data_IF_851181195828
#
_entry.id   IF_851181195828
#
_cell.length_a   1.000
_cell.length_b   1.000
_cell.length_c   1.000
_cell.angle_alpha   90.00
_cell.angle_beta   90.00
_cell.angle_gamma   90.00
#
_symmetry.space_group_name_H-M   'P 1'
#
loop_
_entity.id
_entity.type
_entity.pdbx_description
1 polymer ?
#
# COMPACT_ATOMS: atom_id res chain seq x y z
N UNK A 1 -10.66 11.33 67.34
CA UNK A 1 -9.28 11.56 66.35
C UNK A 1 -10.06 10.74 65.03
N UNK A 2 -11.08 11.23 64.33
CA UNK A 2 -11.18 10.32 62.86
C UNK A 2 -11.05 11.23 61.98
N UNK A 3 -9.94 10.47 61.27
CA UNK A 3 -9.65 11.24 59.70
C UNK A 3 -10.82 11.25 58.44
N UNK A 4 -10.95 11.92 57.67
CA UNK A 4 -12.00 11.84 56.51
C UNK A 4 -11.09 11.39 55.62
N UNK A 5 -11.45 10.06 55.26
CA UNK A 5 -11.76 9.65 54.22
C UNK A 5 -11.91 10.97 52.67
N UNK A 6 -10.70 10.46 51.66
CA UNK A 6 -10.72 11.24 50.80
C UNK A 6 -11.62 10.45 49.48
N UNK A 7 -12.68 10.90 49.12
CA UNK A 7 -13.35 10.44 48.17
C UNK A 7 -12.77 10.55 46.64
N UNK A 8 -13.04 9.99 45.82
CA UNK A 8 -13.68 10.13 44.46
C UNK A 8 -12.04 10.47 44.07
N UNK A 9 -11.67 10.08 42.87
CA UNK A 9 -10.31 10.02 41.67
C UNK A 9 -11.65 9.91 40.52
N UNK A 10 -11.99 11.20 40.13
CA UNK A 10 -12.96 11.22 39.19
C UNK A 10 -12.23 10.28 38.08
N UNK A 11 -13.30 9.45 37.20
CA UNK A 11 -13.09 8.43 36.34
C UNK A 11 -13.32 9.82 34.90
N UNK A 12 -12.59 10.38 34.77
CA UNK A 12 -12.91 11.09 33.56
C UNK A 12 -12.61 9.81 32.57
N UNK A 13 -13.88 9.98 31.46
CA UNK A 13 -13.46 8.94 30.37
C UNK A 13 -12.51 9.07 29.21
N UNK A 14 -11.80 7.88 29.82
CA UNK A 14 -10.72 8.09 28.65
C UNK A 14 -11.03 8.17 27.01
N UNK A 15 -11.38 9.68 26.87
CA UNK A 15 -11.22 9.81 24.89
C UNK A 15 -10.90 8.94 24.47
N UNK A 16 -11.70 8.23 23.25
CA UNK A 16 -11.00 7.25 22.77
C UNK A 16 -9.77 7.86 21.98
N UNK A 17 -8.67 6.95 21.43
CA UNK A 17 -7.49 7.52 20.83
C UNK A 17 -8.00 8.08 19.59
N UNK A 18 -7.29 9.39 19.41
CA UNK A 18 -7.45 9.96 17.84
C UNK A 18 -6.97 9.35 16.48
N UNK A 19 -7.77 9.11 15.80
CA UNK A 19 -7.30 8.23 15.07
C UNK A 19 -6.61 9.14 13.64
N UNK A 20 -5.75 9.18 13.09
CA UNK A 20 -5.14 9.95 12.07
C UNK A 20 -5.51 9.21 10.50
N UNK A 21 -5.00 8.06 10.66
CA UNK A 21 -6.10 7.49 9.25
C UNK A 21 -4.71 5.80 9.39
N UNK A 22 -4.78 5.04 8.71
CA UNK A 22 -4.27 4.09 8.30
C UNK A 22 -3.65 4.03 6.96
N UNK A 23 -2.55 3.09 7.19
CA UNK A 23 -1.50 2.68 6.39
C UNK A 23 -1.82 1.25 5.73
N UNK A 24 -2.18 0.71 4.68
CA UNK A 24 -2.20 -0.87 4.32
C UNK A 24 -1.34 -1.42 2.65
N UNK A 25 -0.71 -1.97 3.32
CA UNK A 25 0.29 -2.51 2.36
C UNK A 25 -0.66 -3.55 0.84
N UNK A 26 -0.48 -3.26 -0.20
CA UNK A 26 -1.26 -3.66 -1.29
C UNK A 26 -0.40 -4.84 -1.45
N UNK A 27 -1.24 -6.07 -2.00
CA UNK A 27 -1.32 -7.50 -2.75
C UNK A 27 -1.00 -8.35 -1.34
N UNK A 28 -1.25 -7.98 -0.26
CA UNK A 28 -1.35 -8.91 0.83
C UNK A 28 -2.62 -9.51 1.39
N UNK A 29 -4.34 -9.27 0.60
CA UNK A 29 -5.41 -9.61 1.13
C UNK A 29 -5.46 -9.23 2.22
N UNK A 30 -5.04 -8.39 3.68
CA UNK A 30 -5.24 -8.08 4.93
C UNK A 30 -4.22 -9.10 5.51
N UNK A 31 -3.19 -9.64 5.12
CA UNK A 31 -2.40 -10.21 6.03
C UNK A 31 -1.08 -11.05 5.30
N UNK A 32 0.12 -10.49 5.88
CA UNK A 32 1.58 -10.83 5.53
C UNK A 32 1.33 -12.52 5.15
N UNK A 33 2.38 -13.10 4.63
CA UNK A 33 2.20 -14.38 4.50
C UNK A 33 3.07 -15.25 5.31
N UNK A 34 3.70 -14.51 6.39
CA UNK A 34 4.33 -15.14 7.88
C UNK A 34 3.47 -14.66 8.73
N UNK A 35 1.83 -14.02 8.52
CA UNK A 35 1.14 -13.55 8.98
C UNK A 35 1.95 -11.98 10.14
N UNK A 36 1.18 -11.19 10.73
CA UNK A 36 1.15 -9.79 11.09
C UNK A 36 1.99 -10.26 12.19
N UNK A 37 3.67 -9.45 12.73
CA UNK A 37 4.05 -9.89 13.74
C UNK A 37 5.08 -8.44 14.19
N UNK A 38 4.48 -7.85 15.43
CA UNK A 38 5.00 -6.77 15.62
C UNK A 38 4.91 -5.39 15.58
N UNK A 39 6.19 -5.04 14.26
CA UNK A 39 5.92 -3.52 13.42
C UNK A 39 5.54 -4.34 12.14
N UNK A 40 6.10 -5.54 11.56
CA UNK A 40 5.80 -6.33 10.52
C UNK A 40 4.34 -6.75 10.39
N UNK A 41 3.34 -5.98 9.96
CA UNK A 41 2.24 -5.89 9.44
C UNK A 41 1.79 -5.48 8.08
N UNK A 42 0.47 -5.73 8.12
CA UNK A 42 -0.04 -6.19 6.38
C UNK A 42 -0.91 -4.36 6.16
N UNK A 43 -1.02 -3.63 7.74
CA UNK A 43 -1.72 -2.93 8.04
C UNK A 43 -0.72 -2.07 9.71
N UNK A 44 -1.05 -0.33 9.37
CA UNK A 44 -0.56 0.28 10.43
C UNK A 44 -1.32 1.40 10.59
N UNK A 45 -2.25 1.39 12.01
CA UNK A 45 -2.79 2.56 12.31
C UNK A 45 -2.39 3.39 12.74
N UNK A 46 -1.98 5.01 12.46
CA UNK A 46 -1.66 5.99 13.05
C UNK A 46 -2.20 7.05 14.01
N UNK A 47 -2.76 6.93 15.25
CA UNK A 47 -3.22 7.30 16.34
C UNK A 47 -2.12 8.66 16.84
N UNK A 48 -3.12 9.38 17.34
CA UNK A 48 -2.13 10.75 18.37
C UNK A 48 -1.45 10.14 18.80
N UNK A 49 -0.10 10.71 19.29
CA UNK A 49 0.90 9.78 20.22
C UNK A 49 0.50 10.47 21.46
N UNK A 50 0.80 9.95 22.81
CA UNK A 50 0.39 10.66 24.14
C UNK A 50 1.06 11.74 24.68
N UNK A 51 2.24 11.84 23.43
CA UNK A 51 3.68 12.85 23.46
C UNK A 51 3.51 13.45 22.06
N UNK A 52 3.75 14.34 21.74
CA UNK A 52 4.41 15.13 20.47
C UNK A 52 5.88 14.20 20.30
N UNK A 53 6.14 14.13 19.16
CA UNK A 53 7.03 13.38 18.67
C UNK A 53 7.70 14.37 17.13
N UNK A 54 7.35 15.19 16.98
CA UNK A 54 7.23 15.81 15.48
C UNK A 54 8.68 16.55 15.34
N UNK A 55 9.07 17.33 14.42
CA UNK A 55 9.93 17.91 14.06
C UNK A 55 9.63 19.00 13.23
N UNK A 56 10.70 19.85 13.28
CA UNK A 56 10.33 21.16 12.24
C UNK A 56 12.48 21.53 11.83
N UNK A 57 12.20 22.10 10.75
CA UNK A 57 13.40 22.61 10.64
C UNK A 57 13.89 23.86 11.73
N UNK A 58 15.34 23.97 11.83
CA UNK A 58 16.00 24.89 12.97
C UNK A 58 17.35 25.41 12.44
N UNK A 59 18.15 25.39 12.95
CA UNK A 59 19.58 26.47 12.52
C UNK A 59 20.12 25.50 11.28
N UNK A 60 20.64 26.25 10.38
CA UNK A 60 21.70 25.55 9.14
C UNK A 60 23.07 25.81 9.64
N UNK A 61 23.37 24.52 9.26
CA UNK A 61 25.55 24.78 9.27
C UNK A 61 26.23 24.18 8.06
N UNK A 62 27.00 25.02 7.46
CA UNK A 62 27.41 24.68 6.79
C UNK A 62 29.37 24.28 7.16
N UNK A 63 29.56 23.07 6.72
CA UNK A 63 30.62 22.46 7.49
C UNK A 63 31.79 21.79 6.46
N UNK A 64 32.96 22.76 6.47
CA UNK A 64 34.04 21.88 5.35
C UNK A 64 34.84 21.14 6.08
N UNK A 65 34.78 20.32 7.41
CA UNK A 65 35.32 19.31 7.32
C UNK A 65 34.65 18.39 7.82
N UNK A 66 35.14 17.00 7.96
CA UNK A 66 34.10 16.00 8.40
C UNK A 66 34.24 15.93 10.43
N UNK A 67 35.48 16.77 10.85
CA UNK A 67 35.30 16.33 12.44
C UNK A 67 33.99 18.04 12.85
N UNK A 68 33.58 18.52 12.14
CA UNK A 68 32.96 19.37 12.56
C UNK A 68 31.37 18.50 12.49
N UNK A 69 31.24 17.77 11.55
CA UNK A 69 29.82 16.75 11.31
C UNK A 69 29.27 16.28 12.40
N UNK A 70 30.28 15.44 13.00
CA UNK A 70 30.35 14.78 14.53
C UNK A 70 29.78 15.60 15.51
N UNK A 71 30.57 16.60 15.60
CA UNK A 71 30.13 17.81 16.37
C UNK A 71 28.83 18.27 16.42
N UNK A 72 28.37 18.29 15.18
CA UNK A 72 26.25 18.49 15.13
C UNK A 72 25.49 17.43 15.24
N UNK A 73 26.04 16.39 14.79
CA UNK A 73 25.55 14.63 15.31
C UNK A 73 25.63 14.57 16.76
N UNK A 74 26.10 15.11 17.82
CA UNK A 74 26.51 14.58 18.96
C UNK A 74 25.50 15.45 20.35
N UNK A 75 24.64 16.54 19.65
CA UNK A 75 23.73 17.37 19.99
C UNK A 75 22.16 16.62 20.51
N UNK A 76 21.96 15.20 20.18
CA UNK A 76 20.80 14.18 20.29
C UNK A 76 19.80 14.98 19.80
N UNK A 77 19.66 16.10 18.91
CA UNK A 77 18.75 16.87 18.06
C UNK A 77 18.67 15.71 16.62
N UNK A 78 17.56 15.65 15.83
CA UNK A 78 17.45 15.39 14.67
C UNK A 78 18.24 16.16 13.68
N UNK A 79 18.32 15.69 12.32
CA UNK A 79 19.31 17.02 11.59
C UNK A 79 19.30 16.21 9.80
N UNK A 80 19.35 16.76 9.15
CA UNK A 80 19.60 16.38 7.73
C UNK A 80 20.81 16.78 6.92
N UNK A 81 21.97 15.88 7.15
CA UNK A 81 23.43 15.91 5.97
C UNK A 81 22.59 16.06 4.64
N UNK A 82 23.38 17.07 3.72
CA UNK A 82 23.57 17.27 2.02
C UNK A 82 25.05 17.95 2.29
N UNK A 83 25.54 16.17 2.04
CA UNK A 83 26.99 16.15 1.70
C UNK A 83 26.71 17.04 -0.08
N UNK A 84 27.32 18.07 -0.28
CA UNK A 84 27.43 18.53 -1.57
C UNK A 84 28.77 18.34 -2.06
N UNK A 85 30.04 17.95 -1.98
CA UNK A 85 31.50 17.97 -1.70
C UNK A 85 32.32 17.05 -0.62
N UNK A 86 33.22 16.16 -1.13
CA UNK A 86 34.03 15.84 0.10
C UNK A 86 34.24 17.05 1.08
N UNK A 87 34.39 18.03 0.78
CA UNK A 87 34.67 19.59 1.90
C UNK A 87 33.63 20.03 1.99
N UNK A 88 32.55 19.88 1.70
CA UNK A 88 31.34 20.98 2.09
C UNK A 88 29.70 20.06 2.18
N UNK A 89 29.12 19.99 3.32
CA UNK A 89 28.19 19.94 3.98
C UNK A 89 27.33 20.74 4.77
N UNK A 90 25.84 20.65 4.36
CA UNK A 90 25.26 21.50 4.63
C UNK A 90 24.03 20.84 5.90
N UNK A 91 24.43 21.18 7.48
CA UNK A 91 23.67 20.08 8.08
C UNK A 91 22.83 21.28 8.37
N UNK A 92 21.29 20.58 8.39
CA UNK A 92 19.91 21.09 8.82
C UNK A 92 19.27 20.63 10.33
N UNK A 93 19.56 21.24 11.12
CA UNK A 93 19.29 20.79 12.68
C UNK A 93 17.98 21.01 12.69
N UNK A 94 17.29 19.95 13.12
CA UNK A 94 15.52 20.22 13.49
C UNK A 94 15.33 19.65 14.74
N UNK A 95 14.67 20.82 15.22
CA UNK A 95 14.23 20.99 16.79
C UNK A 95 12.43 20.29 16.94
N UNK A 96 12.60 19.93 18.40
CA UNK A 96 10.96 19.76 18.84
C UNK A 96 9.75 20.68 17.93
N UNK A 97 9.09 19.38 17.39
CA UNK A 97 7.35 20.33 17.01
C UNK A 97 6.33 19.53 17.97
N UNK A 98 6.05 20.71 18.92
CA UNK A 98 5.12 19.91 20.20
C UNK A 98 3.59 19.87 19.41
N UNK A 99 3.53 20.10 17.63
CA UNK A 99 2.10 20.42 17.42
C UNK A 99 1.74 19.35 16.01
N UNK A 100 2.56 18.22 15.75
CA UNK A 100 2.93 17.23 15.44
C UNK A 100 3.37 15.73 15.77
N UNK A 101 2.81 14.91 15.23
CA UNK A 101 3.46 13.43 15.71
C UNK A 101 3.95 13.05 14.29
N UNK A 102 5.13 12.36 14.27
CA UNK A 102 6.12 11.99 13.40
C UNK A 102 5.88 10.32 13.30
N UNK A 103 5.59 9.30 12.20
CA UNK A 103 6.03 8.54 12.01
C UNK A 103 6.91 7.75 11.31
N UNK A 104 7.37 7.26 11.03
CA UNK A 104 8.94 6.46 10.05
C UNK A 104 8.21 5.11 9.32
N UNK A 105 8.62 5.01 8.33
CA UNK A 105 8.27 4.17 7.53
C UNK A 105 9.49 3.25 6.59
N UNK A 106 10.11 1.91 6.86
CA UNK A 106 10.85 1.69 5.98
C UNK A 106 11.07 0.37 6.14
N UNK A 107 12.38 -0.39 5.23
CA UNK A 107 12.56 -1.72 5.48
C UNK A 107 13.44 -2.54 6.96
N UNK A 108 13.90 -1.27 7.10
CA UNK A 108 14.91 -1.37 8.93
C UNK A 108 14.11 -1.69 9.84
N UNK A 109 14.23 -2.45 11.13
CA UNK A 109 13.79 -3.02 11.92
C UNK A 109 14.36 -2.45 13.33
N UNK A 110 15.54 -1.55 12.94
CA UNK A 110 15.70 -0.25 14.17
C UNK A 110 14.40 0.02 14.96
N UNK A 111 14.73 0.63 15.66
CA UNK A 111 14.01 1.47 16.86
C UNK A 111 13.16 2.16 16.16
N UNK A 112 13.66 3.45 15.18
CA UNK A 112 13.65 4.39 14.41
C UNK A 112 11.73 4.27 13.44
N UNK A 113 11.83 2.95 13.02
CA UNK A 113 11.02 2.80 12.41
C UNK A 113 9.89 1.98 13.33
N UNK A 114 8.48 2.73 12.84
CA UNK A 114 7.27 2.57 13.64
C UNK A 114 6.53 1.61 12.57
N UNK A 115 6.95 1.22 11.51
CA UNK A 115 6.01 0.47 10.21
C UNK A 115 7.26 0.10 9.19
N UNK A 116 7.37 -1.44 9.55
CA UNK A 116 8.13 -2.48 8.77
C UNK A 116 7.56 -3.01 7.46
N UNK A 117 8.08 -2.46 6.60
CA UNK A 117 7.53 -2.66 5.08
C UNK A 117 8.82 -3.43 4.49
N UNK A 118 8.56 -4.80 3.59
CA UNK A 118 9.21 -5.38 2.88
C UNK A 118 8.62 -5.15 1.52
N UNK A 119 9.41 -5.84 0.47
CA UNK A 119 9.36 -5.75 -0.75
C UNK A 119 8.08 -6.74 -1.20
N UNK A 120 6.71 -6.44 -1.99
CA UNK A 120 5.76 -7.14 -2.25
C UNK A 120 6.46 -8.38 -3.43
N UNK A 121 6.11 -8.95 -2.87
CA UNK A 121 6.38 -10.43 -3.35
C UNK A 121 5.27 -10.90 -4.76
N UNK A 122 5.42 -10.49 -6.07
CA UNK A 122 4.32 -10.38 -6.76
C UNK A 122 3.93 -11.49 -7.40
N UNK A 123 2.81 -12.38 -6.84
CA UNK A 123 1.96 -13.13 -7.33
C UNK A 123 2.85 -14.59 -7.26
N UNK A 124 4.40 -14.74 -7.67
CA UNK A 124 5.30 -16.08 -8.10
C UNK A 124 5.39 -16.72 -6.34
N UNK A 125 4.47 -17.81 -6.38
CA UNK A 125 4.89 -18.62 -5.45
C UNK A 125 6.24 -19.70 -7.15
N UNK A 126 6.97 -19.56 -6.15
CA UNK A 126 8.53 -20.39 -6.74
C UNK A 126 9.95 -19.58 -6.56
N UNK A 127 9.67 -18.10 -6.80
CA UNK A 127 11.09 -17.68 -6.64
C UNK A 127 11.49 -17.68 -5.13
N UNK A 128 12.53 -17.94 -5.12
CA UNK A 128 13.50 -17.67 -3.41
C UNK A 128 13.43 -16.30 -3.17
N UNK A 129 12.48 -15.68 -2.32
CA UNK A 129 12.76 -14.42 -1.50
C UNK A 129 14.31 -13.66 -1.58
N UNK A 130 15.00 -14.26 -0.73
CA UNK A 130 16.48 -14.44 -0.70
C UNK A 130 17.44 -14.23 -1.55
N UNK A 131 17.17 -13.88 -2.93
CA UNK A 131 18.25 -13.58 -4.01
C UNK A 131 18.49 -12.68 -4.83
N UNK A 132 17.10 -11.42 -4.66
CA UNK A 132 16.85 -10.53 -4.93
C UNK A 132 17.02 -9.23 -3.91
N UNK A 133 18.05 -8.47 -4.22
CA UNK A 133 18.24 -7.03 -3.08
C UNK A 133 17.20 -6.70 -3.19
N UNK A 134 16.26 -6.12 -1.53
CA UNK A 134 15.42 -5.48 -1.78
C UNK A 134 15.60 -3.90 -2.31
N UNK A 135 14.91 -3.13 -2.78
CA UNK A 135 14.97 -2.00 -3.09
C UNK A 135 13.78 -0.90 -2.42
N UNK A 136 13.92 -1.33 -1.48
CA UNK A 136 13.26 -0.40 -0.58
C UNK A 136 14.13 0.43 0.43
N UNK A 137 13.89 1.57 0.51
CA UNK A 137 14.87 2.34 1.54
C UNK A 137 14.70 1.86 3.38
N UNK A 138 15.85 1.57 3.85
CA UNK A 138 16.05 1.60 5.03
C UNK A 138 14.68 2.39 6.32
N UNK A 139 15.03 3.55 6.19
CA UNK A 139 14.50 4.80 6.46
C UNK A 139 13.48 5.12 5.19
N UNK A 140 12.67 4.86 4.89
CA UNK A 140 12.57 4.70 3.17
C UNK A 140 11.11 6.82 3.07
N UNK A 141 9.94 6.99 4.56
CA UNK A 141 9.27 8.38 4.36
C UNK A 141 9.24 8.23 6.00
N UNK A 142 8.51 9.86 6.15
CA UNK A 142 8.03 10.27 7.41
C UNK A 142 6.27 10.22 6.93
N UNK A 143 5.69 9.87 7.43
CA UNK A 143 4.06 10.98 7.86
C UNK A 143 4.02 11.46 8.70
N UNK A 144 4.16 12.83 8.24
CA UNK A 144 4.08 13.91 9.60
C UNK A 144 2.43 14.67 10.20
N UNK A 145 1.75 14.33 11.23
CA UNK A 145 0.53 14.40 11.42
C UNK A 145 0.16 15.57 12.40
N UNK A 146 -0.48 16.36 11.43
CA UNK A 146 -0.98 17.59 12.74
C UNK A 146 -1.62 17.01 13.62
N UNK A 147 -1.23 17.35 15.28
CA UNK A 147 -2.00 16.83 16.39
C UNK A 147 -3.34 17.87 16.91
N UNK A 148 -3.78 18.83 15.78
CA UNK A 148 -5.40 19.73 16.10
C UNK A 148 -5.75 19.44 14.87
N UNK A 149 -7.36 19.56 14.76
CA UNK A 149 -8.06 19.54 13.81
C UNK A 149 -7.37 20.24 12.58
N UNK A 150 -7.72 20.42 11.47
CA UNK A 150 -8.15 18.42 10.76
C UNK A 150 -7.04 17.39 10.69
N UNK A 151 -6.09 17.52 11.89
CA UNK A 151 -5.51 16.19 11.78
C UNK A 151 -4.56 16.05 10.53
N UNK A 152 -4.30 17.03 9.58
CA UNK A 152 -3.69 16.48 7.79
C UNK A 152 -2.21 15.83 8.46
N UNK A 153 -2.29 14.84 7.50
CA UNK A 153 -1.18 14.06 7.72
C UNK A 153 -0.14 14.40 6.43
N UNK A 154 0.89 14.74 6.42
CA UNK A 154 1.80 15.18 5.23
C UNK A 154 3.15 13.93 5.12
N UNK A 155 3.45 13.58 3.75
CA UNK A 155 4.45 12.69 3.60
C UNK A 155 5.64 13.42 3.12
N UNK A 156 6.46 13.09 3.31
CA UNK A 156 8.06 13.02 3.16
C UNK A 156 9.42 12.39 3.02
N UNK A 157 9.88 12.49 2.17
CA UNK A 157 10.74 11.28 1.79
C UNK A 157 11.88 11.25 2.57
N UNK A 158 12.46 10.13 2.72
CA UNK A 158 13.49 10.04 4.13
C UNK A 158 13.01 9.65 5.22
N UNK A 159 13.56 8.99 6.39
CA UNK A 159 13.63 8.87 8.04
C UNK A 159 14.96 8.86 8.49
N UNK A 160 15.05 9.60 9.41
CA UNK A 160 15.73 9.68 10.44
C UNK A 160 16.20 8.38 11.15
N UNK A 161 17.63 7.80 10.91
CA UNK A 161 18.38 6.82 11.29
C UNK A 161 18.56 6.45 13.04
N UNK A 162 18.99 5.41 13.48
CA UNK A 162 19.16 5.36 14.68
C UNK A 162 20.46 6.34 15.20
N UNK A 163 20.66 7.31 14.17
CA UNK A 163 21.77 8.46 14.72
C UNK A 163 20.81 9.47 14.74
N UNK A 164 19.32 9.44 14.46
CA UNK A 164 18.49 11.20 14.48
C UNK A 164 18.82 11.83 13.08
N UNK A 165 19.29 10.68 11.90
CA UNK A 165 20.03 11.71 10.59
C UNK A 165 19.46 11.41 9.55
N UNK A 166 18.82 12.06 8.52
CA UNK A 166 18.79 11.53 7.39
C UNK A 166 20.07 12.23 6.89
N UNK A 167 21.11 11.45 5.71
CA UNK A 167 22.25 11.52 4.83
C UNK A 167 21.91 11.19 3.31
N UNK A 168 22.32 12.83 2.83
CA UNK A 168 21.88 12.69 1.27
C UNK A 168 23.59 13.08 0.57
N UNK A 169 24.21 11.74 0.28
CA UNK A 169 25.68 11.90 -0.27
C UNK A 169 25.94 12.95 -1.37
N UNK A 170 27.19 12.75 -2.06
CA UNK A 170 27.19 13.60 -2.67
C UNK A 170 26.33 13.72 -4.25
N UNK A 171 25.96 12.10 -4.32
CA UNK A 171 25.50 11.48 -5.32
C UNK A 171 23.89 11.84 -5.35
N UNK A 172 23.38 12.12 -4.42
CA UNK A 172 21.66 12.42 -3.67
C UNK A 172 21.72 13.95 -5.10
N UNK A 173 20.73 14.10 -5.66
CA UNK A 173 19.90 15.13 -6.18
C UNK A 173 19.29 16.12 -4.89
N UNK A 174 20.17 17.35 -5.14
CA UNK A 174 20.07 18.23 -4.47
C UNK A 174 20.02 19.95 -4.38
N UNK A 175 19.23 20.27 -4.36
CA UNK A 175 19.55 21.87 -4.68
C UNK A 175 18.73 22.86 -3.33
N UNK A 176 19.13 24.20 -3.41
CA UNK A 176 18.53 25.68 -2.74
C UNK A 176 17.07 25.46 -3.35
N UNK A 177 15.93 25.47 -2.68
CA UNK A 177 14.64 25.60 -3.35
C UNK A 177 14.40 27.12 -3.51
N UNK A 178 13.66 27.46 -4.35
CA UNK A 178 12.86 29.11 -4.63
C UNK A 178 13.64 30.46 -2.64
N UNK A 179 12.97 29.55 -1.59
CA UNK A 179 13.01 30.48 -0.77
C UNK A 179 14.33 30.20 0.43
N UNK A 180 15.76 29.46 -0.48
CA UNK A 180 16.91 29.48 -0.29
C UNK A 180 17.17 28.39 0.48
N UNK A 181 16.63 27.60 1.43
CA UNK A 181 16.49 26.41 1.97
C UNK A 181 17.10 25.15 0.89
N UNK A 182 17.59 24.42 1.64
CA UNK A 182 17.92 23.02 1.24
C UNK A 182 17.27 21.82 1.05
N UNK A 183 16.94 21.41 0.09
CA UNK A 183 15.90 19.55 -0.20
C UNK A 183 16.91 19.14 -0.82
N UNK A 184 16.15 17.72 -1.00
CA UNK A 184 16.99 16.75 -2.39
C UNK A 184 16.06 15.48 -1.96
N UNK A 185 16.04 15.03 -2.87
CA UNK A 185 15.54 13.52 -3.34
C UNK A 185 16.64 12.16 -3.14
N UNK A 186 15.76 11.20 -2.24
CA UNK A 186 16.43 10.27 -2.12
C UNK A 186 16.71 9.15 -3.11
N UNK A 187 17.67 8.23 -3.08
CA UNK A 187 18.09 7.74 -4.59
C UNK A 187 16.86 7.21 -5.33
N UNK A 188 16.01 6.51 -4.92
CA UNK A 188 15.18 5.91 -5.47
C UNK A 188 13.60 6.73 -5.76
N UNK A 189 13.51 7.64 -4.87
CA UNK A 189 12.26 8.46 -4.81
C UNK A 189 11.61 7.94 -3.77
N UNK A 190 10.56 8.51 -3.10
CA UNK A 190 8.94 8.18 -2.87
C UNK A 190 8.10 8.92 -4.13
N UNK A 191 7.31 7.76 -4.32
CA UNK A 191 6.13 8.72 -5.17
C UNK A 191 4.59 8.72 -4.59
N UNK A 192 4.18 9.63 -4.97
CA UNK A 192 2.72 9.69 -4.72
C UNK A 192 1.76 10.04 -5.43
N UNK A 193 0.86 9.39 -5.14
CA UNK A 193 -0.47 9.50 -6.35
C UNK A 193 -1.93 10.10 -5.46
N UNK A 194 -2.62 11.14 -5.56
CA UNK A 194 -3.63 11.16 -4.94
C UNK A 194 -4.74 11.17 -5.89
N UNK A 195 -5.59 10.44 -5.40
CA UNK A 195 -6.89 10.14 -6.48
C UNK A 195 -7.85 11.76 -6.10
N UNK A 196 -8.75 11.86 -7.63
CA UNK A 196 -9.40 12.97 -7.42
C UNK A 196 -10.96 12.24 -7.08
N UNK A 197 -11.99 12.96 -6.09
CA UNK A 197 -13.66 12.28 -6.00
C UNK A 197 -13.63 11.19 -5.13
N UNK A 198 -12.38 10.63 -4.79
CA UNK A 198 -12.25 9.32 -3.63
C UNK A 198 -13.14 9.55 -2.48
N UNK A 199 -14.14 8.77 -2.44
CA UNK A 199 -14.71 7.30 -2.93
C UNK A 199 -15.75 7.27 -4.29
N UNK A 200 -16.60 8.86 -4.31
CA UNK A 200 -17.94 8.97 -4.66
C UNK A 200 -17.50 8.78 -6.47
N UNK A 201 -16.46 9.62 -6.62
CA UNK A 201 -16.40 9.31 -8.78
C UNK A 201 -15.02 9.33 -8.16
N UNK A 202 -14.24 8.30 -7.98
CA UNK A 202 -12.85 8.26 -7.84
C UNK A 202 -11.90 8.02 -9.58
N UNK A 203 -11.36 9.29 -9.60
CA UNK A 203 -10.19 8.96 -10.61
C UNK A 203 -8.80 9.27 -10.53
N UNK A 204 -7.70 8.59 -11.23
CA UNK A 204 -6.61 8.39 -11.29
C UNK A 204 -5.82 9.66 -11.11
N UNK A 205 -5.33 9.63 -10.08
CA UNK A 205 -4.16 11.15 -10.17
C UNK A 205 -2.65 10.97 -10.87
N UNK A 206 -2.28 11.73 -10.79
CA UNK A 206 -1.00 11.61 -11.63
C UNK A 206 0.03 11.40 -10.48
N UNK A 207 0.71 10.58 -10.69
CA UNK A 207 2.35 10.31 -9.72
C UNK A 207 3.14 10.87 -9.73
N UNK A 208 3.36 11.94 -8.67
CA UNK A 208 4.44 13.06 -8.00
C UNK A 208 5.98 11.90 -7.36
N UNK A 209 6.51 12.86 -7.08
CA UNK A 209 7.80 12.07 -6.29
C UNK A 209 7.99 13.29 -4.94
N UNK A 210 8.10 13.16 -3.65
CA UNK A 210 8.47 13.71 -3.10
C UNK A 210 9.76 14.16 -2.26
N UNK A 211 10.10 14.97 -2.38
CA UNK A 211 11.24 15.21 -1.71
C UNK A 211 11.06 15.32 -0.08
N UNK A 212 12.44 14.99 0.43
CA UNK A 212 12.47 15.01 1.94
C UNK A 212 12.27 16.38 2.71
N UNK A 213 11.96 17.66 2.17
CA UNK A 213 11.75 18.57 2.69
C UNK A 213 9.81 18.61 2.53
N UNK A 214 9.42 17.73 1.53
CA UNK A 214 8.04 17.31 1.28
C UNK A 214 7.10 18.38 0.38
N UNK A 215 8.35 19.05 -0.30
CA UNK A 215 7.56 19.61 -2.03
C UNK A 215 7.39 18.25 -3.11
N UNK A 216 6.79 18.87 -3.72
CA UNK A 216 5.97 17.54 -4.62
C UNK A 216 6.68 18.27 -6.56
N UNK A 217 7.48 17.00 -6.88
CA UNK A 217 7.94 17.52 -7.79
C UNK A 217 6.73 16.05 -8.58
N UNK A 218 7.37 16.55 -10.11
CA UNK A 218 6.95 15.76 -11.47
C UNK A 218 8.17 14.20 -11.03
N UNK A 219 8.08 13.20 -11.70
CA UNK A 219 8.56 12.00 -11.66
C UNK A 219 9.94 12.80 -12.76
N UNK A 220 10.87 11.85 -12.12
CA UNK A 220 12.25 11.69 -13.06
C UNK A 220 12.24 11.38 -14.68
N UNK A 221 12.89 11.32 -15.58
CA UNK A 221 12.88 10.37 -16.35
C UNK A 221 12.87 8.97 -16.62
N UNK A 222 13.56 8.78 -15.26
CA UNK A 222 14.17 6.72 -14.95
C UNK A 222 13.75 7.29 -13.44
N UNK A 223 13.34 6.11 -12.91
CA UNK A 223 13.20 6.08 -11.72
C UNK A 223 14.68 5.97 -10.90
N UNK A 224 15.27 6.47 -10.27
CA UNK A 224 16.66 6.39 -9.60
C UNK A 224 17.59 7.32 -10.56
N UNK A 225 16.96 7.78 -11.70
CA UNK A 225 17.77 8.98 -12.15
C UNK A 225 18.17 10.29 -11.51
N UNK A 226 18.96 10.90 -12.08
CA UNK A 226 19.85 11.75 -11.17
C UNK A 226 18.92 13.09 -11.49
N UNK A 227 18.46 13.59 -12.16
CA UNK A 227 18.00 14.94 -12.42
C UNK A 227 16.13 14.44 -11.81
N UNK A 228 15.89 15.50 -11.04
CA UNK A 228 14.81 15.95 -10.50
C UNK A 228 13.87 16.28 -11.90
N UNK A 229 12.46 16.35 -11.60
CA UNK A 229 11.38 16.81 -11.98
C UNK A 229 11.14 18.35 -11.99
N UNK A 230 10.37 18.60 -12.63
CA UNK A 230 9.87 19.74 -12.21
C UNK A 230 8.74 20.55 -11.02
N UNK A 231 8.86 21.43 -10.62
CA UNK A 231 8.29 21.62 -9.35
C UNK A 231 6.67 21.34 -10.17
N UNK A 232 5.77 20.73 -8.71
CA UNK A 232 3.89 20.90 -8.98
C UNK A 232 3.49 21.96 -8.32
N UNK A 233 3.73 22.87 -9.13
CA UNK A 233 2.93 24.12 -8.29
C UNK A 233 1.51 24.23 -7.66
N UNK A 234 1.40 24.03 -6.61
CA UNK A 234 -0.16 24.41 -5.84
C UNK A 234 -0.35 22.81 -5.64
N UNK A 235 0.85 22.11 -5.61
CA UNK A 235 0.38 20.42 -5.65
C UNK A 235 1.01 20.57 -3.63
N UNK A 236 0.51 18.96 -2.89
CA UNK A 236 0.91 19.34 -1.73
C UNK A 236 1.19 18.11 -1.28
N UNK A 237 1.73 17.75 -0.67
CA UNK A 237 2.42 16.58 0.36
C UNK A 237 1.59 15.79 1.55
N UNK A 238 0.00 16.32 1.37
CA UNK A 238 -1.16 16.22 2.35
C UNK A 238 -1.75 15.10 1.60
N UNK A 239 -1.94 13.84 2.15
CA UNK A 239 -2.16 12.50 2.08
C UNK A 239 -3.56 12.70 2.34
N UNK A 240 -4.33 12.83 1.11
CA UNK A 240 -5.50 12.91 0.86
C UNK A 240 -6.33 10.99 1.19
N UNK A 241 -7.42 11.03 1.31
CA UNK A 241 -8.36 9.66 1.19
C UNK A 241 -7.85 9.02 -0.44
N UNK A 242 -7.96 7.75 0.40
CA UNK A 242 -7.37 6.78 -1.35
C UNK A 242 -6.08 7.30 -1.59
N UNK A 243 -5.02 8.13 -1.16
CA UNK A 243 -3.62 8.25 -1.89
C UNK A 243 -2.93 7.36 -1.47
N UNK A 244 -2.22 6.87 -3.08
CA UNK A 244 -1.05 5.82 -3.31
C UNK A 244 0.31 5.97 -2.97
N UNK A 245 1.11 5.78 -2.03
CA UNK A 245 2.48 5.81 -1.55
C UNK A 245 3.23 4.79 -2.22
N UNK A 246 4.48 4.66 -2.85
CA UNK A 246 5.72 3.88 -3.48
C UNK A 246 6.45 3.86 -2.97
N UNK A 247 7.05 3.01 -2.78
CA UNK A 247 8.13 2.91 -2.12
C UNK A 247 9.69 2.05 -2.21
N UNK A 248 9.42 1.90 -3.37
CA UNK A 248 10.39 0.86 -4.71
C UNK A 248 10.81 -0.44 -3.88
N UNK A 249 9.02 -1.16 -4.74
CA UNK A 249 8.93 -2.21 -3.91
C UNK A 249 7.56 -2.76 -3.16
N UNK A 250 7.51 -1.98 -2.23
CA UNK A 250 6.34 -2.04 -1.94
C UNK A 250 5.06 -0.49 -2.62
N UNK A 251 3.80 -0.99 -2.37
CA UNK A 251 2.56 0.34 -2.59
C UNK A 251 2.02 -0.16 -1.40
N UNK A 252 1.67 1.20 -0.66
CA UNK A 252 0.94 1.68 0.76
C UNK A 252 -0.35 2.93 -0.17
N UNK A 253 -1.44 1.71 0.57
CA UNK A 253 -2.85 2.55 0.58
C UNK A 253 -3.01 3.52 1.50
N UNK A 254 -3.24 5.18 1.66
CA UNK A 254 -3.27 5.85 2.82
C UNK A 254 -4.90 6.04 2.88
N UNK A 255 -5.44 5.58 3.96
CA UNK A 255 -6.79 5.93 4.05
C UNK A 255 -7.31 6.34 5.48
N UNK A 256 -7.37 7.91 5.31
CA UNK A 256 -7.71 8.84 6.52
C UNK A 256 -9.07 8.29 7.40
N UNK A 257 -8.57 8.72 8.93
CA UNK A 257 -9.60 8.20 9.78
C UNK A 257 -11.23 8.12 9.40
N UNK A 258 -11.39 9.19 8.49
CA UNK A 258 -13.63 9.73 8.11
C UNK A 258 -13.01 9.04 7.21
N UNK A 259 -12.67 8.40 6.32
CA UNK A 259 -12.21 7.20 5.21
C UNK A 259 -12.66 6.47 5.21
N UNK A 260 -12.11 5.68 6.33
CA UNK A 260 -12.54 4.12 7.17
C UNK A 260 -13.64 3.79 7.63
N UNK A 261 -14.14 5.13 8.24
CA UNK A 261 -15.51 5.41 8.69
C UNK A 261 -16.78 4.84 7.76
N UNK A 262 -16.34 5.36 6.29
CA UNK A 262 -17.26 4.80 5.09
C UNK A 262 -16.65 3.51 4.04
N UNK A 263 -15.72 3.13 4.71
CA UNK A 263 -15.11 1.91 3.82
C UNK A 263 -16.06 0.70 4.36
N UNK A 264 -15.85 -0.10 3.85
CA UNK A 264 -16.62 -1.55 4.56
C UNK A 264 -15.68 -2.22 5.88
N UNK A 265 -16.15 -2.67 6.80
CA UNK A 265 -15.73 -3.66 7.59
C UNK A 265 -15.64 -4.86 6.92
N UNK A 266 -14.92 -5.65 8.10
CA UNK A 266 -14.26 -7.40 7.72
C UNK A 266 -15.58 -8.08 8.33
N UNK A 267 -16.63 -7.61 9.08
CA UNK A 267 -18.15 -8.02 9.23
C UNK A 267 -19.38 -8.01 8.16
N UNK A 268 -18.97 -6.42 6.98
CA UNK A 268 -19.34 -6.05 6.14
C UNK A 268 -19.36 -7.31 5.08
N UNK A 269 -17.68 -7.67 4.90
CA UNK A 269 -17.54 -8.49 3.63
C UNK A 269 -17.82 -9.95 4.04
N UNK A 270 -17.58 -10.09 5.38
CA UNK A 270 -18.17 -11.66 5.86
C UNK A 270 -19.93 -12.26 6.12
N UNK A 271 -20.40 -10.93 6.24
CA UNK A 271 -21.57 -10.68 5.56
C UNK A 271 -22.48 -10.81 4.06
N UNK A 272 -21.22 -10.25 2.86
CA UNK A 272 -21.72 -10.52 1.83
C UNK A 272 -21.05 -11.53 1.40
N UNK A 273 -20.14 -12.09 1.71
CA UNK A 273 -19.98 -14.34 1.71
C UNK A 273 -20.74 -14.39 2.15
N UNK A 274 -21.74 -14.84 3.15
CA UNK A 274 -22.64 -15.28 3.39
C UNK A 274 -23.79 -15.73 2.39
N UNK A 275 -24.59 -14.11 2.67
CA UNK A 275 -25.33 -13.98 1.38
C UNK A 275 -25.18 -14.96 -0.26
N UNK A 276 -23.67 -14.51 -0.71
CA UNK A 276 -23.50 -15.43 -1.94
C UNK A 276 -23.41 -16.64 -1.76
N UNK A 277 -22.88 -17.44 -0.65
CA UNK A 277 -23.21 -18.64 -0.24
C UNK A 277 -24.73 -19.44 0.05
N UNK A 278 -25.44 -18.15 0.84
CA UNK A 278 -26.85 -18.56 0.92
C UNK A 278 -27.89 -18.66 -0.36
N UNK A 279 -27.42 -17.95 -1.75
CA UNK A 279 -27.82 -18.08 -2.97
C UNK A 279 -27.71 -19.40 -3.38
N UNK A 280 -26.74 -20.49 -2.62
CA UNK A 280 -26.73 -21.73 -3.17
C UNK A 280 -25.97 -22.06 -4.35
N UNK A 281 -25.18 -20.83 -5.25
CA UNK A 281 -24.85 -21.27 -6.45
C UNK A 281 -24.28 -22.39 -6.98
N UNK A 282 -24.72 -23.04 -7.86
CA UNK A 282 -24.83 -24.69 -8.38
C UNK A 282 -23.58 -24.64 -9.85
N UNK A 283 -22.81 -26.04 -9.45
CA UNK A 283 -21.96 -25.84 -10.11
C UNK A 283 -22.59 -26.05 -11.83
N UNK A 284 -22.66 -25.66 -12.79
CA UNK A 284 -23.60 -26.21 -14.30
C UNK A 284 -23.26 -27.66 -14.36
N UNK A 285 -22.67 -28.17 -13.97
CA UNK A 285 -21.61 -29.29 -15.33
C UNK A 285 -22.05 -30.57 -13.71
N UNK A 286 -21.24 -30.26 -12.79
CA UNK A 286 -20.75 -31.27 -11.60
C UNK A 286 -21.90 -31.18 -10.47
N UNK A 287 -23.30 -30.10 -10.99
CA UNK A 287 -24.41 -30.07 -10.18
C UNK A 287 -24.14 -30.50 -8.33
N UNK A 288 -23.26 -29.63 -8.09
CA UNK A 288 -22.62 -29.49 -6.53
C UNK A 288 -23.20 -28.01 -6.13
N UNK A 289 -23.37 -27.67 -4.82
CA UNK A 289 -23.23 -26.51 -4.52
C UNK A 289 -21.66 -25.98 -4.44
N UNK A 290 -21.85 -24.68 -5.01
CA UNK A 290 -20.30 -24.05 -4.71
C UNK A 290 -20.37 -23.23 -2.80
N UNK A 291 -19.46 -23.31 -2.59
CA UNK A 291 -19.42 -21.67 -1.53
C UNK A 291 -17.99 -21.42 -1.03
N UNK A 292 -17.91 -20.08 -1.18
CA UNK A 292 -16.78 -19.37 -1.05
C UNK A 292 -16.12 -19.60 0.59
N UNK A 293 -15.16 -20.35 1.11
CA UNK A 293 -14.60 -20.73 2.26
C UNK A 293 -14.37 -19.30 2.80
N UNK A 294 -14.52 -19.37 4.14
CA UNK A 294 -14.34 -18.54 5.40
C UNK A 294 -12.44 -17.99 5.51
N UNK A 295 -12.68 -17.03 5.87
CA UNK A 295 -10.84 -16.30 5.95
C UNK A 295 -10.20 -17.21 7.51
N UNK A 296 -9.11 -17.28 7.69
CA UNK A 296 -8.46 -18.72 7.08
C UNK A 296 -8.03 -20.06 8.00
N UNK A 297 -9.28 -20.97 8.16
CA UNK A 297 -8.78 -22.46 8.58
C UNK A 297 -9.15 -23.81 7.91
N UNK A 298 -10.04 -23.79 7.03
CA UNK A 298 -10.83 -24.81 6.61
C UNK A 298 -10.11 -25.46 5.39
N UNK A 299 -9.22 -26.53 4.62
CA UNK A 299 -8.82 -27.40 3.97
C UNK A 299 -9.71 -28.19 3.80
N UNK A 300 -11.06 -28.09 4.39
CA UNK A 300 -12.15 -29.21 4.53
C UNK A 300 -13.17 -28.41 2.75
N UNK A 301 -12.86 -27.00 2.30
CA UNK A 301 -13.54 -26.52 1.55
C UNK A 301 -13.38 -26.26 -0.05
N UNK A 302 -12.56 -26.96 0.05
CA UNK A 302 -11.45 -26.90 -1.55
C UNK A 302 -11.93 -27.66 -2.78
N UNK A 303 -13.05 -28.86 -2.11
CA UNK A 303 -13.81 -29.49 -3.23
C UNK A 303 -15.16 -28.31 -3.60
N UNK A 304 -15.67 -27.46 -2.81
CA UNK A 304 -16.93 -26.60 -2.95
C UNK A 304 -16.26 -25.55 -3.67
N UNK A 305 -15.10 -25.18 -3.41
CA UNK A 305 -14.65 -23.39 -3.99
C UNK A 305 -14.92 -23.48 -5.22
N UNK A 306 -15.97 -22.00 -6.01
CA UNK A 306 -15.71 -21.26 -6.97
C UNK A 306 -14.82 -21.25 -7.51
N UNK A 307 -14.70 -21.74 -8.88
CA UNK A 307 -13.54 -21.48 -9.98
C UNK A 307 -13.90 -20.74 -10.79
N UNK A 308 -13.70 -20.50 -11.81
CA UNK A 308 -13.91 -19.22 -12.97
C UNK A 308 -12.99 -19.45 -14.12
N UNK A 309 -14.00 -19.47 -15.49
CA UNK A 309 -13.55 -19.26 -16.33
C UNK A 309 -13.09 -17.81 -16.79
N UNK A 310 -12.02 -17.00 -16.40
CA UNK A 310 -11.75 -15.89 -16.55
C UNK A 310 -11.89 -15.16 -17.59
N UNK A 311 -11.89 -15.68 -19.16
CA UNK A 311 -12.10 -15.42 -20.63
C UNK A 311 -13.71 -14.90 -20.77
N UNK A 312 -14.92 -15.92 -19.78
CA UNK A 312 -16.27 -15.09 -19.98
C UNK A 312 -16.99 -15.02 -18.92
N UNK A 313 -16.18 -15.36 -18.06
CA UNK A 313 -17.22 -15.09 -16.02
C UNK A 313 -17.89 -16.02 -15.88
N UNK A 314 -17.96 -17.03 -16.81
CA UNK A 314 -18.67 -18.24 -16.09
C UNK A 314 -17.84 -19.50 -14.81
N UNK A 315 -18.91 -19.62 -13.79
CA UNK A 315 -18.48 -19.87 -12.41
C UNK A 315 -19.05 -21.30 -12.44
N UNK A 316 -17.74 -21.80 -11.99
CA UNK A 316 -17.96 -23.70 -11.64
C UNK A 316 -17.84 -24.09 -10.65
N UNK A 317 -17.79 -25.51 -10.20
CA UNK A 317 -16.67 -26.23 -9.34
C UNK A 317 -15.60 -26.62 -10.49
N UNK A 318 -14.68 -27.02 -9.04
CA UNK A 318 -13.20 -27.88 -9.99
C UNK A 318 -13.25 -28.88 -10.58
N UNK A 319 -12.42 -29.00 -11.44
CA UNK A 319 -12.34 -30.14 -12.53
C UNK A 319 -10.99 -30.27 -13.20
N UNK A 320 -11.20 -31.35 -13.94
CA UNK A 320 -9.81 -31.36 -14.52
C UNK A 320 -9.89 -31.81 -15.90
N UNK A 321 -10.76 -31.75 -16.36
CA UNK A 321 -11.50 -32.34 -18.24
C UNK A 321 -11.36 -31.02 -18.67
N UNK A 322 -11.54 -31.04 -19.98
CA UNK A 322 -11.29 -29.48 -20.98
C UNK A 322 -9.91 -28.55 -21.12
N UNK A 323 -9.04 -29.35 -20.60
CA UNK A 323 -7.53 -28.47 -20.93
C UNK A 323 -7.30 -29.11 -21.94
N UNK A 324 -6.87 -28.19 -22.82
CA UNK A 324 -5.82 -28.09 -24.35
C UNK A 324 -4.73 -28.40 -24.13
N UNK A 325 -3.92 -28.42 -24.48
CA UNK A 325 -2.36 -28.83 -24.57
C UNK A 325 -1.65 -28.01 -24.64
N UNK A 326 -0.21 -27.63 -24.12
CA UNK A 326 0.38 -26.22 -24.86
C UNK A 326 1.26 -26.76 -25.96
N UNK A 327 0.78 -27.13 -26.80
CA UNK A 327 1.35 -27.61 -28.25
C UNK A 327 0.71 -26.40 -29.22
N UNK A 328 -0.15 -25.83 -28.60
CA UNK A 328 -0.34 -25.08 -30.12
C UNK A 328 -0.36 -23.48 -29.57
N UNK A 329 0.09 -22.81 -28.58
CA UNK A 329 0.56 -21.60 -27.66
C UNK A 329 1.82 -20.84 -29.18
N UNK A 330 0.99 -20.33 -29.38
CA UNK A 330 1.65 -18.72 -30.37
C UNK A 330 3.39 -17.74 -29.33
N UNK A 331 4.50 -18.20 -29.39
CA UNK A 331 5.70 -18.00 -28.74
C UNK A 331 5.74 -16.42 -28.27
N UNK A 332 4.41 -16.11 -28.35
CA UNK A 332 4.32 -14.15 -27.50
C UNK A 332 4.03 -13.95 -26.30
N UNK A 333 3.14 -15.10 -25.93
CA UNK A 333 2.95 -14.44 -23.94
C UNK A 333 3.81 -16.11 -23.08
N UNK A 334 4.00 -14.30 -22.12
CA UNK A 334 5.37 -14.68 -21.07
C UNK A 334 5.20 -15.77 -20.31
N UNK A 335 6.25 -16.44 -19.54
CA UNK A 335 6.23 -17.82 -18.59
C UNK A 335 5.03 -17.35 -17.47
N UNK A 336 4.09 -18.34 -16.95
CA UNK A 336 3.31 -18.77 -16.30
C UNK A 336 1.97 -19.93 -16.82
N UNK A 337 2.26 -20.95 -16.44
CA UNK A 337 1.76 -21.91 -16.74
C UNK A 337 0.20 -22.20 -16.16
N UNK A 338 -0.48 -20.82 -16.36
CA UNK A 338 -1.96 -21.41 -16.38
C UNK A 338 -2.69 -22.02 -16.95
N UNK A 339 -2.79 -22.96 -17.19
CA UNK A 339 -3.56 -24.13 -17.83
C UNK A 339 -5.35 -23.52 -18.27
N UNK A 340 -4.62 -23.03 -19.45
CA UNK A 340 -5.80 -22.51 -20.49
C UNK A 340 -7.12 -24.07 -20.94
N UNK A 341 -8.80 -23.20 -20.54
CA UNK A 341 -9.55 -24.70 -20.74
C UNK A 341 -10.73 -24.08 -21.66
N UNK A 342 -11.33 -24.73 -22.29
CA UNK A 342 -12.47 -24.51 -22.71
C UNK A 342 -13.88 -24.52 -21.81
N UNK A 343 -14.76 -23.48 -21.81
CA UNK A 343 -15.80 -22.94 -21.07
C UNK A 343 -16.67 -24.21 -21.65
N UNK A 344 -18.05 -25.12 -20.67
CA UNK A 344 -18.36 -26.24 -21.93
C UNK A 344 -19.78 -25.27 -22.16
N UNK A 345 -20.35 -23.80 -21.30
CA UNK A 345 -21.32 -23.44 -21.42
C UNK A 345 -21.18 -22.43 -22.95
N UNK A 346 -20.00 -21.90 -23.08
CA UNK A 346 -20.12 -21.04 -24.36
C UNK A 346 -18.96 -21.36 -25.04
N UNK A 347 -18.19 -22.12 -24.97
CA UNK A 347 -16.85 -22.43 -25.84
C UNK A 347 -15.36 -21.29 -25.70
N UNK A 348 -16.04 -20.59 -24.67
CA UNK A 348 -14.57 -19.77 -24.86
C UNK A 348 -13.23 -20.47 -23.85
N UNK A 349 -12.29 -20.34 -24.53
CA UNK A 349 -11.06 -21.13 -24.07
C UNK A 349 -10.39 -19.70 -23.44
N UNK A 350 -9.66 -20.17 -22.00
CA UNK A 350 -9.04 -19.12 -21.23
C UNK A 350 -8.49 -19.47 -19.77
N UNK A 351 -7.83 -18.59 -19.32
CA UNK A 351 -7.44 -19.32 -17.49
C UNK A 351 -9.00 -19.71 -17.35
N UNK A 352 -8.31 -20.92 -16.40
CA UNK A 352 -9.39 -21.32 -15.21
C UNK A 352 -8.79 -21.26 -13.91
N UNK A 353 -9.46 -20.13 -13.04
CA UNK A 353 -8.94 -20.31 -11.89
C UNK A 353 -9.59 -20.43 -10.40
N UNK A 354 -9.22 -20.84 -9.18
CA UNK A 354 -10.08 -20.48 -8.29
C UNK A 354 -10.31 -18.95 -7.68
N UNK A 355 -11.60 -19.06 -7.39
CA UNK A 355 -11.74 -17.63 -6.92
C UNK A 355 -11.99 -17.25 -5.36
N UNK A 356 -11.31 -15.75 -4.88
CA UNK A 356 -10.62 -15.39 -3.70
C UNK A 356 -11.33 -14.77 -3.44
N UNK A 357 -12.20 -14.16 -2.36
CA UNK A 357 -13.05 -12.69 -1.75
C UNK A 357 -11.59 -11.90 -1.21
N UNK A 358 -12.27 -10.63 -1.72
CA UNK A 358 -11.24 -9.65 -1.63
C UNK A 358 -11.86 -9.13 -0.03
N UNK A 359 -10.56 -9.68 0.65
CA UNK A 359 -10.65 -9.44 2.10
C UNK A 359 -10.09 -8.24 3.34
N UNK A 360 -9.04 -7.46 2.27
CA UNK A 360 -9.25 -6.43 2.93
C UNK A 360 -9.87 -5.09 2.59
N UNK A 361 -10.51 -4.46 3.50
CA UNK A 361 -11.53 -3.51 3.19
C UNK A 361 -11.55 -2.04 2.98
N UNK A 362 -9.71 -1.87 3.03
CA UNK A 362 -9.32 -0.43 3.03
C UNK A 362 -9.25 -0.34 1.59
N UNK A 363 -9.38 -1.39 0.84
CA UNK A 363 -9.34 -1.70 -0.61
C UNK A 363 -10.42 -1.11 -1.61
N UNK A 364 -11.45 -1.57 -0.96
CA UNK A 364 -12.55 -1.17 -1.78
C UNK A 364 -13.29 0.24 -1.67
N UNK A 365 -13.44 0.56 -3.24
CA UNK A 365 -14.06 2.00 -2.94
C UNK A 365 -15.81 2.16 -3.01
N UNK A 366 -16.42 0.53 -2.30
CA UNK A 366 -17.85 0.75 -2.41
C UNK A 366 -18.28 -0.29 -1.15
N UNK A 367 -19.50 -0.81 -0.60
CA UNK A 367 -19.88 -1.50 -0.19
C UNK A 367 -20.71 -3.05 -0.96
N UNK A 368 -20.89 -2.44 -2.39
CA UNK A 368 -21.54 -3.29 -3.21
C UNK A 368 -20.82 -4.61 -3.44
N UNK A 369 -21.82 -5.74 -3.79
CA UNK A 369 -21.89 -6.82 -3.91
C UNK A 369 -20.83 -7.37 -4.66
N UNK A 370 -20.07 -8.50 -3.99
CA UNK A 370 -18.91 -9.44 -5.13
C UNK A 370 -19.22 -9.81 -6.49
N UNK A 371 -19.46 -8.81 -7.18
CA UNK A 371 -19.62 -9.45 -8.61
C UNK A 371 -18.70 -9.48 -9.46
N UNK A 372 -17.49 -9.33 -9.56
CA UNK A 372 -16.63 -9.28 -10.48
C UNK A 372 -15.17 -9.66 -9.80
N UNK A 373 -14.42 -10.89 -10.68
CA UNK A 373 -12.75 -11.17 -10.70
C UNK A 373 -11.93 -10.21 -10.84
N UNK A 374 -10.85 -10.10 -10.49
CA UNK A 374 -9.80 -9.63 -11.63
C UNK A 374 -8.85 -11.21 -12.00
N UNK A 375 -8.45 -10.43 -13.16
CA UNK A 375 -7.94 -10.93 -14.55
C UNK A 375 -6.25 -10.73 -14.22
N UNK A 376 -5.86 -11.98 -14.16
CA UNK A 376 -5.51 -13.25 -14.30
C UNK A 376 -6.01 -13.82 -12.48
N UNK A 377 -6.09 -13.48 -11.64
CA UNK A 377 -5.85 -14.06 -10.54
C UNK A 377 -7.25 -14.38 -9.51
N UNK A 378 -8.21 -13.68 -10.45
CA UNK A 378 -9.45 -14.40 -9.33
C UNK A 378 -10.37 -14.30 -7.95
N UNK A 379 -9.37 -12.55 -7.70
CA UNK A 379 -10.00 -12.00 -6.56
C UNK A 379 -11.01 -11.49 -6.70
N UNK A 380 -12.12 -11.58 -5.93
CA UNK A 380 -13.73 -10.96 -6.16
C UNK A 380 -13.36 -9.71 -5.50
N UNK A 381 -14.47 -8.99 -6.23
CA UNK A 381 -14.72 -7.70 -5.64
C UNK A 381 -15.91 -7.26 -6.47
N UNK A 382 -16.33 -6.20 -5.72
CA UNK A 382 -17.86 -5.20 -6.10
C UNK A 382 -17.24 -4.58 -7.59
N UNK A 383 -18.26 -4.20 -8.55
CA UNK A 383 -17.86 -4.06 -10.03
C UNK A 383 -16.73 -2.56 -10.14
N UNK A 384 -17.12 -1.45 -9.11
CA UNK A 384 -16.82 0.04 -9.15
C UNK A 384 -15.02 -0.53 -8.39
N UNK A 385 -15.08 -1.47 -7.77
CA UNK A 385 -13.79 -1.47 -7.06
C UNK A 385 -12.96 -2.31 -7.74
N UNK A 386 -13.41 -3.23 -8.61
CA UNK A 386 -12.45 -3.92 -10.24
C UNK A 386 -12.20 -2.75 -11.64
N UNK A 387 -13.06 -2.10 -11.46
CA UNK A 387 -12.62 -1.31 -12.54
C UNK A 387 -11.77 0.22 -11.85
N UNK A 388 -12.24 0.03 -10.68
CA UNK A 388 -10.92 1.37 -10.24
C UNK A 388 -9.77 0.72 -10.12
N UNK A 389 -9.27 -0.73 -9.82
CA UNK A 389 -7.59 -0.84 -9.93
C UNK A 389 -7.54 -0.82 -10.82
N UNK A 390 -8.17 -1.71 -12.46
CA UNK A 390 -7.68 -2.04 -13.10
C UNK A 390 -7.39 -1.17 -13.93
N UNK A 391 -7.98 0.25 -13.57
CA UNK A 391 -7.40 1.94 -14.06
C UNK A 391 -6.52 2.24 -13.32
N UNK A 392 -6.44 2.07 -12.50
CA UNK A 392 -5.31 2.35 -11.52
C UNK A 392 -3.72 1.71 -12.04
N UNK A 393 -2.77 2.58 -12.78
CA UNK A 393 -1.56 2.23 -12.64
C UNK A 393 -0.72 2.32 -11.62
N UNK A 394 -0.04 0.92 -11.41
CA UNK A 394 1.14 1.13 -10.55
C UNK A 394 2.28 1.01 -10.69
N UNK A 395 3.53 1.92 -10.22
CA UNK A 395 4.84 2.01 -10.89
C UNK A 395 5.64 0.63 -10.58
N UNK A 396 6.12 0.23 -12.00
CA UNK A 396 6.80 -1.36 -12.08
C UNK A 396 7.90 -0.87 -12.67
N UNK A 397 9.13 -1.55 -11.92
CA UNK A 397 10.27 -1.14 -12.61
C UNK A 397 10.78 -0.43 -12.53
N UNK A 398 11.72 0.46 -13.37
CA UNK A 398 12.52 2.25 -13.15
C UNK A 398 11.60 3.40 -14.26
N UNK A 399 10.28 2.26 -15.09
CA UNK A 399 9.87 3.33 -15.85
C UNK A 399 8.44 3.14 -16.41
N UNK A 400 7.42 1.84 -16.02
CA UNK A 400 6.54 1.32 -16.20
C UNK A 400 5.89 1.72 -15.39
N UNK A 401 4.01 1.77 -15.97
CA UNK A 401 3.35 1.81 -14.88
C UNK A 401 2.30 0.65 -15.23
N UNK A 402 1.94 0.25 -14.54
CA UNK A 402 1.04 -1.07 -14.66
C UNK A 402 -0.36 -1.18 -13.78
N UNK A 403 -1.39 -1.50 -13.88
CA UNK A 403 -2.59 -2.44 -13.11
C UNK A 403 -2.03 -3.21 -12.60
N UNK A 404 -2.74 -3.50 -11.27
CA UNK A 404 -2.14 -5.03 -10.59
C UNK A 404 -3.47 -4.96 -9.53
N UNK A 405 -3.61 -6.10 -9.35
CA UNK A 405 -4.42 -6.67 -7.99
C UNK A 405 -3.82 -5.89 -6.91
N UNK A 406 -4.88 -5.40 -6.39
CA UNK A 406 -4.59 -4.59 -5.41
C UNK A 406 -4.35 -5.77 -3.75
N UNK A 407 -5.02 -7.06 -4.07
CA UNK A 407 -4.85 -8.03 -3.19
C UNK A 407 -4.41 -8.94 -2.48
N UNK A 408 -3.09 -8.96 -4.28
CA UNK A 408 -2.02 -10.37 -4.31
C UNK A 408 -1.17 -9.56 -5.69
N UNK A 409 -0.76 -8.43 -5.58
CA UNK A 409 0.06 -7.53 -6.78
C UNK A 409 0.27 -8.05 -8.23
N UNK A 410 -0.60 -9.78 -8.38
CA UNK A 410 -0.82 -10.07 -10.06
C UNK A 410 -0.93 -8.71 -10.66
N UNK A 411 -0.46 -8.64 -11.79
CA UNK A 411 -0.35 -7.91 -12.95
C UNK A 411 -1.74 -8.11 -13.32
N UNK A 412 -2.51 -7.26 -13.78
CA UNK A 412 -3.90 -7.48 -14.58
C UNK A 412 -3.70 -6.97 -16.11
N UNK A 413 -4.55 -8.04 -16.54
CA UNK A 413 -4.86 -8.10 -18.10
C UNK A 413 -5.75 -6.35 -18.58
N UNK A 414 -6.05 -6.22 -19.61
CA UNK A 414 -6.62 -5.98 -19.97
C UNK A 414 -8.17 -5.93 -20.93
N UNK A 415 -9.20 -5.43 -20.15
CA UNK A 415 -9.39 -4.51 -18.74
C UNK A 415 -9.35 -5.35 -17.73
N UNK A 416 -8.82 -6.27 -17.42
CA UNK A 416 -8.60 -6.55 -16.06
C UNK A 416 -9.16 -7.07 -15.04
N UNK A 417 -10.21 -7.44 -15.24
CA UNK A 417 -11.47 -7.74 -14.82
C UNK A 417 -12.46 -8.37 -15.40
N UNK A 418 -13.65 -9.13 -15.02
CA UNK A 418 -14.31 -10.02 -15.83
C UNK A 418 -15.77 -9.93 -14.63
N UNK A 419 -16.83 -10.07 -15.32
CA UNK A 419 -18.20 -10.26 -14.17
C UNK A 419 -18.49 -11.60 -14.05
N UNK A 420 -18.55 -11.80 -12.78
CA UNK A 420 -18.73 -13.24 -12.42
C UNK A 420 -20.22 -13.89 -12.43
N UNK A 421 -20.86 -15.01 -13.36
CA UNK A 421 -22.08 -15.74 -14.00
C UNK A 421 -22.12 -16.68 -13.00
N UNK A 422 -23.04 -16.78 -12.00
CA UNK A 422 -23.33 -18.05 -11.33
C UNK A 422 -24.55 -18.36 -11.91
N UNK A 423 -24.86 -19.74 -11.77
CA UNK A 423 -26.01 -20.58 -11.81
C UNK A 423 -26.79 -20.80 -10.53
N UNK A 424 -27.54 -19.94 -10.67
CA UNK A 424 -29.04 -20.67 -9.16
C UNK A 424 -28.86 -21.98 -9.74
N UNK A 425 -29.71 -22.22 -8.44
CA UNK A 425 -30.78 -23.92 -8.47
C UNK A 425 -31.52 -23.81 -9.85
N UNK A 426 -31.59 -25.31 -10.08
CA UNK A 426 -32.21 -25.57 -11.47
C UNK A 426 -33.25 -25.71 -10.30
N UNK A 427 -34.64 -25.48 -10.71
CA UNK A 427 -35.86 -25.62 -10.29
C UNK A 427 -36.45 -26.89 -10.37
#
# INVERSE_FOLDING_TARGET
>A
MNSPKKDGDDDVPVKDPVKYGELVILGYNGSLPNGDRGRRKSRFALYRRAKANGVKPSAVHILNTPQDSKAVHSRGQHSISFTLSRNQTVVVEYCHDNNTDMFQIGRSTESPIDFVVTDTSGGKEGEDPSIAPSTISRFACRIVCERNPPYTARIYAAGFDSSKNIFLGEKATKWKNPDGHMDGLTTNGVLVMHPQGFPEDPKQGLWREISVCGDVYALRETRSGPSRGTLAEGESSALRDGSLVDLCGATLLWRTGEGLMRSPTLRHLEALRQELNASRPQCPVGLSTLAFPSLPRSHSLEERQPWVYLACGHVHGRHDWGQRSEREEDPGEGEGSTTRRECPLCRSVGPYVPLWLGCEPAVYVDAGAPTHGFVPCGHVCSERTAKYWAETPLPHGTHAFRPVCPFCSTALSSPGWTRLIFQGPID
#
